data_IF_375561284364
#
_entry.id   IF_375561284364
#
_cell.length_a   1.000
_cell.length_b   1.000
_cell.length_c   1.000
_cell.angle_alpha   90.00
_cell.angle_beta   90.00
_cell.angle_gamma   90.00
#
_symmetry.space_group_name_H-M   'P 1'
#
loop_
_entity.id
_entity.type
_entity.pdbx_description
1 polymer ?
#
# COMPACT_ATOMS: atom_id res chain seq x y z
N UNK A 1 -25.39 9.79 -5.65
CA UNK A 1 -24.84 10.73 -6.21
C UNK A 1 -25.17 10.30 -7.71
N UNK A 2 -25.20 11.04 -8.68
CA UNK A 2 -25.08 10.04 -10.08
C UNK A 2 -24.23 10.79 -10.71
N UNK A 3 -22.82 9.98 -11.35
CA UNK A 3 -21.98 9.90 -12.01
C UNK A 3 -22.22 9.98 -13.58
N UNK A 4 -21.75 11.31 -14.00
CA UNK A 4 -22.24 11.45 -15.32
C UNK A 4 -21.15 11.40 -16.38
N UNK A 5 -21.49 10.59 -17.22
CA UNK A 5 -20.41 10.07 -18.50
C UNK A 5 -18.94 10.68 -18.73
N UNK A 6 -18.33 9.24 -17.83
CA UNK A 6 -17.25 9.08 -17.84
C UNK A 6 -17.60 7.21 -18.85
N UNK A 7 -17.04 7.27 -19.94
CA UNK A 7 -17.26 6.03 -20.67
C UNK A 7 -17.02 4.58 -19.37
N UNK A 8 -18.19 3.48 -19.43
CA UNK A 8 -18.22 2.59 -18.63
C UNK A 8 -17.58 1.90 -18.53
N UNK A 9 -15.37 2.10 -18.47
CA UNK A 9 -15.44 1.25 -19.13
C UNK A 9 -14.13 0.77 -17.62
N UNK A 10 -15.16 -0.53 -17.13
CA UNK A 10 -14.64 -1.38 -15.98
C UNK A 10 -13.03 -1.51 -16.09
N UNK A 11 -11.81 -0.39 -15.89
CA UNK A 11 -10.66 -0.73 -15.90
C UNK A 11 -10.03 -2.24 -15.56
N UNK A 12 -9.80 -3.11 -16.66
CA UNK A 12 -9.26 -3.87 -16.09
C UNK A 12 -8.13 -4.02 -15.52
N UNK A 13 -7.13 -4.31 -14.54
CA UNK A 13 -5.65 -4.06 -14.46
C UNK A 13 -5.49 -4.51 -15.66
N UNK A 14 -4.12 -3.44 -16.29
CA UNK A 14 -3.76 -3.74 -17.61
C UNK A 14 -3.01 -5.20 -17.74
N UNK A 15 -3.58 -5.97 -18.22
CA UNK A 15 -2.99 -7.47 -18.22
C UNK A 15 -1.89 -7.49 -19.21
N UNK A 16 -0.91 -7.68 -18.45
CA UNK A 16 0.59 -7.56 -18.82
C UNK A 16 0.92 -8.69 -18.17
N UNK A 17 1.89 -9.56 -18.97
CA UNK A 17 2.63 -10.83 -18.71
C UNK A 17 3.46 -10.23 -18.28
N UNK A 18 4.17 -10.48 -17.16
CA UNK A 18 5.13 -9.84 -16.10
C UNK A 18 6.79 -10.70 -16.58
N UNK A 19 6.59 -11.69 -17.44
CA UNK A 19 7.83 -12.39 -17.93
C UNK A 19 8.76 -11.32 -18.08
N UNK A 20 8.66 -10.32 -18.76
CA UNK A 20 9.99 -9.33 -19.31
C UNK A 20 10.45 -8.39 -17.89
N UNK A 21 9.45 -8.30 -16.70
CA UNK A 21 9.49 -7.42 -15.92
C UNK A 21 11.06 -8.17 -15.02
N UNK A 22 10.76 -9.73 -14.72
CA UNK A 22 11.23 -10.20 -13.54
C UNK A 22 13.04 -10.03 -13.24
N UNK A 23 13.52 -10.39 -14.53
CA UNK A 23 14.77 -9.94 -14.55
C UNK A 23 15.64 -8.56 -13.94
N UNK A 24 15.22 -7.85 -12.70
CA UNK A 24 16.27 -7.06 -12.39
C UNK A 24 15.35 -5.61 -11.88
N UNK A 25 14.10 -5.82 -11.70
CA UNK A 25 13.15 -5.15 -10.92
C UNK A 25 13.47 -5.59 -9.26
N UNK A 26 13.51 -6.31 -9.04
CA UNK A 26 13.82 -7.04 -7.57
C UNK A 26 14.50 -6.34 -6.88
N UNK A 27 15.48 -5.91 -7.17
CA UNK A 27 16.65 -5.25 -6.56
C UNK A 27 16.01 -4.23 -5.65
N UNK A 28 14.81 -3.19 -5.93
CA UNK A 28 14.10 -2.52 -5.04
C UNK A 28 12.63 -2.88 -4.13
N UNK A 29 12.94 -4.05 -3.96
CA UNK A 29 11.99 -4.95 -2.70
C UNK A 29 13.19 -4.84 -1.51
N UNK A 30 12.33 -4.35 -0.11
CA UNK A 30 13.29 -4.96 0.38
C UNK A 30 12.96 -6.15 0.92
N UNK A 31 13.29 -7.44 0.64
CA UNK A 31 12.59 -8.22 0.88
C UNK A 31 13.95 -9.32 1.41
N UNK A 32 13.50 -9.54 2.75
CA UNK A 32 14.20 -10.01 4.02
C UNK A 32 13.27 -12.10 4.12
N UNK A 33 14.49 -12.21 4.21
CA UNK A 33 15.65 -12.72 4.39
C UNK A 33 16.16 -12.80 2.89
N UNK A 34 16.51 -12.51 2.03
CA UNK A 34 16.46 -13.05 0.53
C UNK A 34 17.84 -12.42 0.43
N UNK A 35 18.82 -12.49 1.18
CA UNK A 35 20.24 -13.23 1.07
C UNK A 35 21.18 -12.19 -0.35
N UNK A 36 20.87 -11.08 -1.16
CA UNK A 36 21.80 -10.24 -1.42
C UNK A 36 22.32 -8.92 -0.94
N UNK A 37 23.08 -9.50 0.11
CA UNK A 37 24.13 -7.99 0.05
C UNK A 37 24.27 -7.30 -1.36
N UNK A 38 23.15 -6.00 -1.40
CA UNK A 38 23.64 -5.21 -2.46
C UNK A 38 25.14 -4.60 -2.02
N UNK A 39 25.91 -5.01 -2.92
CA UNK A 39 27.14 -4.38 -3.04
C UNK A 39 26.80 -2.68 -2.82
N UNK A 40 27.30 -1.94 -1.74
CA UNK A 40 27.32 -0.48 -1.69
C UNK A 40 27.72 0.25 -3.19
N UNK A 41 26.76 0.59 -3.92
CA UNK A 41 26.51 1.46 -4.62
C UNK A 41 27.06 2.96 -3.79
N UNK A 42 28.09 3.56 -3.06
CA UNK A 42 28.23 4.74 -2.45
C UNK A 42 26.71 5.26 -3.13
N UNK A 43 25.69 5.45 -2.50
CA UNK A 43 25.00 6.74 -3.16
C UNK A 43 25.50 8.20 -2.87
N UNK A 44 26.15 8.93 -3.86
CA UNK A 44 26.85 10.19 -3.39
C UNK A 44 26.09 10.90 -2.83
N UNK A 45 25.15 11.02 -2.80
CA UNK A 45 24.17 12.26 -1.99
C UNK A 45 22.78 11.45 -1.12
N UNK A 46 22.94 11.90 -0.02
CA UNK A 46 21.59 11.64 1.13
C UNK A 46 20.29 12.15 0.21
N UNK A 47 19.17 11.85 0.34
CA UNK A 47 17.91 12.59 0.01
C UNK A 47 17.26 13.34 1.17
N UNK A 48 16.91 14.64 1.03
CA UNK A 48 16.47 14.82 2.20
C UNK A 48 15.03 15.11 2.39
N UNK A 49 14.12 14.74 1.21
CA UNK A 49 12.47 14.92 1.25
C UNK A 49 12.42 12.97 0.88
N UNK A 50 11.75 12.82 1.16
CA UNK A 50 10.87 11.82 0.90
C UNK A 50 9.47 11.71 0.50
N UNK A 51 8.88 11.00 0.13
CA UNK A 51 7.09 10.84 -0.50
C UNK A 51 7.14 9.00 -0.20
N UNK A 52 6.16 9.48 0.95
CA UNK A 52 5.56 7.96 0.76
C UNK A 52 4.81 7.49 0.64
N UNK A 53 4.58 6.87 -0.48
CA UNK A 53 3.39 6.30 -0.99
C UNK A 53 2.54 4.59 -0.37
N UNK A 54 1.38 4.19 -0.96
CA UNK A 54 0.73 3.08 -0.35
C UNK A 54 -0.89 3.16 -0.14
N UNK A 55 -1.38 1.93 -0.35
CA UNK A 55 -2.34 1.72 -0.58
C UNK A 55 -3.11 2.24 1.00
N UNK A 56 -4.50 2.52 0.97
CA UNK A 56 -5.08 2.56 2.29
C UNK A 56 -4.35 1.71 3.42
N UNK A 57 -4.36 2.07 4.71
CA UNK A 57 -3.73 0.97 5.69
C UNK A 57 -3.06 0.19 5.56
N UNK A 58 -1.89 0.22 4.33
CA UNK A 58 -0.81 0.02 4.04
C UNK A 58 0.40 0.07 5.44
N UNK A 59 0.27 1.26 6.45
CA UNK A 59 1.34 1.75 7.51
C UNK A 59 2.06 3.30 6.85
N UNK A 60 1.44 3.58 5.97
CA UNK A 60 1.90 5.10 5.30
C UNK A 60 2.43 5.89 6.30
N UNK A 61 1.78 6.22 7.22
CA UNK A 61 1.34 7.24 8.40
C UNK A 61 2.52 6.86 9.75
N UNK A 62 2.44 5.17 9.87
CA UNK A 62 3.30 5.13 10.95
C UNK A 62 4.83 5.00 10.61
N UNK A 63 4.90 5.42 9.46
CA UNK A 63 6.57 5.52 8.57
C UNK A 63 7.13 6.78 8.93
N UNK A 64 5.69 7.36 8.13
CA UNK A 64 5.68 9.01 8.48
C UNK A 64 6.32 9.60 9.63
N UNK A 65 5.73 8.89 10.48
CA UNK A 65 6.24 9.21 12.11
C UNK A 65 7.52 8.97 12.80
N UNK A 66 7.49 7.91 12.02
CA UNK A 66 9.51 7.45 12.59
C UNK A 66 10.72 7.38 11.31
N UNK A 67 10.86 8.29 10.11
CA UNK A 67 11.62 8.79 9.40
C UNK A 67 12.19 10.12 9.81
N UNK A 68 11.41 11.25 10.53
CA UNK A 68 12.23 12.08 11.05
C UNK A 68 12.99 11.83 12.68
N UNK A 69 12.35 10.79 12.95
CA UNK A 69 12.89 10.29 14.51
C UNK A 69 14.45 9.75 14.36
N UNK A 70 14.37 9.34 13.02
CA UNK A 70 15.90 8.08 12.08
C UNK A 70 16.62 8.78 11.66
N UNK A 71 15.90 9.68 10.63
CA UNK A 71 16.54 10.85 9.07
C UNK A 71 16.61 12.05 9.26
N UNK A 72 17.36 12.83 9.03
CA UNK A 72 17.46 13.85 8.68
C UNK A 72 16.84 14.28 6.90
N UNK A 73 15.44 14.36 7.46
CA UNK A 73 14.46 14.37 6.17
C UNK A 73 13.17 14.69 6.55
N UNK A 74 12.96 15.24 5.64
CA UNK A 74 11.25 16.00 5.51
C UNK A 74 9.95 15.28 4.68
N UNK A 75 8.92 14.49 5.27
CA UNK A 75 8.00 13.82 4.42
C UNK A 75 7.04 15.10 3.19
N UNK A 76 7.05 14.82 2.33
CA UNK A 76 6.47 16.35 1.65
C UNK A 76 5.23 15.81 1.43
N UNK A 77 4.66 14.40 1.32
CA UNK A 77 3.13 14.03 0.98
C UNK A 77 2.11 13.96 2.26
N UNK A 78 2.32 14.55 3.19
CA UNK A 78 1.74 14.44 4.65
C UNK A 78 0.30 14.16 4.31
N UNK A 79 -0.52 15.24 3.58
CA UNK A 79 -1.20 15.71 3.15
C UNK A 79 -1.87 15.47 1.76
N UNK A 80 -3.17 15.78 0.93
CA UNK A 80 -3.33 15.72 -0.12
C UNK A 80 -3.19 17.15 -0.75
N UNK A 81 -3.17 18.55 -0.46
CA UNK A 81 -2.99 19.44 -0.05
C UNK A 81 -1.25 19.86 -1.02
N UNK A 82 -0.41 18.90 0.01
CA UNK A 82 0.97 19.32 0.05
C UNK A 82 1.70 18.69 -1.19
N UNK A 83 1.05 17.80 -1.75
CA UNK A 83 1.59 16.98 -3.08
C UNK A 83 0.70 16.04 -3.90
N UNK A 84 -0.43 16.94 -4.73
CA UNK A 84 -1.39 16.02 -4.96
C UNK A 84 -1.39 14.78 -6.03
N UNK A 85 -0.34 15.45 -7.05
CA UNK A 85 0.31 14.29 -8.23
C UNK A 85 1.00 12.91 -7.33
N UNK A 86 1.84 13.26 -5.93
CA UNK A 86 2.00 11.97 -5.12
C UNK A 86 1.21 11.91 -3.90
N UNK A 87 0.41 12.08 -3.74
CA UNK A 87 -1.04 11.72 -2.81
C UNK A 87 -0.72 10.05 -2.87
N UNK A 88 -0.73 9.64 -1.22
CA UNK A 88 0.17 8.40 -0.41
C UNK A 88 -0.86 7.33 -1.08
N UNK A 89 -2.10 7.72 -1.13
CA UNK A 89 -3.03 6.84 -1.15
C UNK A 89 -3.29 6.22 -3.28
N UNK A 90 -2.67 7.32 -3.56
CA UNK A 90 -3.21 7.16 -5.23
C UNK A 90 -2.98 5.87 -5.90
N UNK A 91 -3.20 5.39 -7.20
CA UNK A 91 -2.92 4.93 -8.34
C UNK A 91 -1.70 5.79 -8.90
N UNK A 92 -0.80 5.66 -9.42
CA UNK A 92 0.48 6.71 -9.45
C UNK A 92 0.61 6.16 -10.85
N UNK A 93 0.75 7.48 -11.17
CA UNK A 93 0.62 7.32 -13.17
C UNK A 93 2.18 7.71 -14.02
N UNK A 94 2.45 8.35 -14.73
CA UNK A 94 3.46 8.46 -15.39
C UNK A 94 3.79 10.09 -15.57
N UNK A 95 4.93 10.00 -14.95
CA UNK A 95 5.09 11.95 -14.89
C UNK A 95 6.10 11.75 -15.82
N UNK A 96 5.90 13.35 -16.56
CA UNK A 96 7.22 13.74 -17.31
C UNK A 96 8.69 13.39 -16.63
N UNK A 97 8.29 14.11 -15.01
CA UNK A 97 9.62 13.78 -14.42
C UNK A 97 9.31 13.62 -12.90
N UNK A 98 10.05 13.06 -11.82
CA UNK A 98 10.07 12.80 -10.57
C UNK A 98 11.19 14.19 -10.08
N UNK A 99 10.83 14.40 -9.08
CA UNK A 99 11.87 15.73 -8.36
C UNK A 99 13.46 15.01 -8.02
N UNK A 100 14.15 15.52 -8.54
CA UNK A 100 15.67 14.64 -8.59
C UNK A 100 16.32 14.51 -6.57
N UNK A 101 15.82 15.39 -6.04
CA UNK A 101 15.94 15.07 -4.52
C UNK A 101 14.95 14.21 -3.81
N UNK A 102 14.21 13.99 -4.24
CA UNK A 102 13.09 13.02 -3.52
C UNK A 102 13.23 11.55 -3.59
N UNK A 103 13.71 10.66 -2.59
CA UNK A 103 13.48 9.47 -2.22
C UNK A 103 11.70 9.21 -2.44
N UNK A 104 11.68 8.17 -2.67
CA UNK A 104 10.24 7.34 -2.56
C UNK A 104 10.32 5.92 -1.95
N UNK A 105 9.26 6.10 -0.86
CA UNK A 105 9.00 4.71 -0.10
C UNK A 105 7.53 4.07 -0.54
N UNK A 106 7.59 3.53 -0.76
CA UNK A 106 6.38 2.51 -1.53
C UNK A 106 6.04 1.35 -0.49
N UNK A 107 5.41 2.05 0.30
CA UNK A 107 4.63 1.32 1.51
C UNK A 107 3.59 -0.06 0.93
N UNK A 108 3.96 -1.55 1.10
CA UNK A 108 2.92 -2.66 0.98
C UNK A 108 2.59 -3.14 2.17
N UNK A 109 1.11 -3.69 1.74
CA UNK A 109 0.79 -5.17 3.10
C UNK A 109 0.19 -6.00 1.88
N UNK A 110 0.46 -6.70 3.20
CA UNK A 110 -0.72 -8.53 2.62
C UNK A 110 -2.18 -8.15 1.99
N UNK A 111 -2.32 -8.55 0.67
CA UNK A 111 -3.59 -8.45 0.22
C UNK A 111 -4.85 -9.12 1.25
N UNK A 112 -4.74 -9.61 2.25
CA UNK A 112 -5.59 -10.31 3.06
C UNK A 112 -5.73 -9.88 4.29
N UNK A 113 -4.83 -9.24 4.78
CA UNK A 113 -4.51 -8.09 5.84
C UNK A 113 -5.08 -6.92 5.86
N UNK A 114 -4.72 -6.43 4.46
CA UNK A 114 -5.11 -5.43 4.12
C UNK A 114 -6.61 -5.25 3.63
N UNK A 115 -7.34 -5.94 3.07
CA UNK A 115 -8.78 -5.57 2.84
C UNK A 115 -9.53 -5.56 3.97
N UNK A 116 -9.09 -6.31 5.04
CA UNK A 116 -9.57 -6.87 6.28
C UNK A 116 -9.31 -5.31 7.27
N UNK A 117 -8.69 -4.59 6.96
CA UNK A 117 -8.33 -3.21 7.49
C UNK A 117 -9.20 -2.48 7.10
N UNK A 118 -9.27 -2.26 5.62
CA UNK A 118 -10.28 -1.04 4.67
C UNK A 118 -12.01 -1.34 5.61
N UNK A 119 -12.42 -2.52 5.77
CA UNK A 119 -13.68 -3.46 6.23
C UNK A 119 -13.86 -3.04 8.40
N UNK A 120 -13.17 -2.08 8.78
CA UNK A 120 -13.33 -2.28 10.36
C UNK A 120 -14.38 -1.64 10.93
N UNK A 121 -15.16 -0.55 10.07
CA UNK A 121 -15.77 0.23 10.64
C UNK A 121 -17.10 0.16 9.16
N UNK A 122 -17.73 -0.55 8.50
CA UNK A 122 -18.75 -0.14 8.19
C UNK A 122 -19.71 0.77 8.42
N UNK A 123 -19.95 0.96 9.47
CA UNK A 123 -21.25 1.47 10.02
C UNK A 123 -21.33 2.89 9.93
N UNK A 124 -19.84 3.49 10.06
CA UNK A 124 -19.10 4.64 10.07
C UNK A 124 -19.17 5.18 8.45
N UNK A 125 -19.51 4.58 7.76
CA UNK A 125 -19.64 4.72 6.43
C UNK A 125 -19.37 5.05 5.15
N UNK A 126 -17.84 4.71 5.66
CA UNK A 126 -16.52 4.81 4.61
C UNK A 126 -15.59 3.15 5.03
N UNK A 127 -15.52 2.71 3.90
CA UNK A 127 -14.51 1.80 3.67
C UNK A 127 -13.06 2.42 3.12
N UNK A 128 -12.77 3.77 3.84
CA UNK A 128 -11.72 4.49 3.59
C UNK A 128 -11.20 5.14 1.94
N UNK A 129 -12.33 5.82 1.11
CA UNK A 129 -12.88 6.38 -0.03
C UNK A 129 -13.00 5.21 -0.95
N UNK A 130 -13.13 4.01 -0.80
CA UNK A 130 -14.09 3.02 -1.66
C UNK A 130 -15.42 2.88 -1.35
N UNK A 131 -15.59 3.07 -2.64
CA UNK A 131 -17.33 3.43 -2.58
C UNK A 131 -17.65 2.15 -3.36
N UNK A 132 -18.39 1.23 -2.56
CA UNK A 132 -18.97 0.05 -3.17
C UNK A 132 -20.33 0.67 -4.49
N UNK A 133 -20.02 -0.03 -5.45
CA UNK A 133 -21.06 0.66 -6.67
C UNK A 133 -21.82 -0.59 -7.56
N UNK A 134 -23.19 -0.60 -7.71
CA UNK A 134 -23.53 -1.38 -8.55
C UNK A 134 -24.24 -0.76 -10.06
N UNK A 135 -24.21 -1.51 -10.85
CA UNK A 135 -24.03 -1.21 -12.45
C UNK A 135 -26.43 -1.45 -12.47
N UNK A 136 -26.42 -0.10 -13.08
CA UNK A 136 -27.60 -0.19 -12.92
C UNK A 136 -28.19 0.36 -14.64
N UNK A 137 -29.56 0.22 -14.94
CA UNK A 137 -29.65 0.17 -16.68
C UNK A 137 -30.69 1.54 -16.38
N UNK A 138 -31.24 2.68 -16.51
CA UNK A 138 -32.26 3.49 -16.98
C UNK A 138 -33.18 3.40 -17.82
N UNK A 139 -34.56 4.02 -17.25
CA UNK A 139 -35.60 3.68 -18.70
C UNK A 139 -35.20 3.63 -20.38
N UNK A 140 -34.16 4.38 -20.66
CA UNK A 140 -33.83 4.88 -21.72
C UNK A 140 -32.69 3.57 -22.13
N UNK A 141 -32.46 2.48 -21.00
CA UNK A 141 -31.54 1.62 -21.76
C UNK A 141 -29.91 2.39 -21.70
N UNK A 142 -29.98 3.33 -20.88
CA UNK A 142 -28.51 3.80 -20.24
C UNK A 142 -28.17 3.12 -19.27
N UNK A 143 -26.84 2.32 -18.98
CA UNK A 143 -25.86 2.14 -18.22
C UNK A 143 -25.37 2.93 -17.16
N UNK A 144 -25.04 3.02 -16.06
CA UNK A 144 -24.53 3.98 -14.91
C UNK A 144 -24.23 2.95 -13.75
N UNK A 145 -23.56 3.29 -13.02
CA UNK A 145 -23.27 2.95 -11.22
C UNK A 145 -23.77 3.64 -10.74
N UNK A 146 -24.12 3.56 -10.01
CA UNK A 146 -24.82 3.65 -8.82
C UNK A 146 -24.37 3.25 -7.15
N UNK A 147 -23.82 4.38 -6.76
CA UNK A 147 -23.20 4.05 -4.92
C UNK A 147 -23.88 3.65 -4.19
N UNK A 148 -23.39 2.52 -3.61
CA UNK A 148 -24.31 2.44 -2.52
C UNK A 148 -23.68 2.35 -1.14
N UNK A 149 -24.41 2.34 -0.03
CA UNK A 149 -24.15 2.29 1.60
C UNK A 149 -22.91 1.29 1.59
N UNK A 150 -21.65 1.53 2.29
CA UNK A 150 -21.20 0.82 3.73
C UNK A 150 -21.89 -0.29 3.92
N UNK A 151 -22.11 -1.50 4.38
CA UNK A 151 -22.84 -2.17 5.05
C UNK A 151 -21.94 -3.14 5.65
N UNK A 152 -21.15 -3.94 4.60
CA UNK A 152 -20.34 -5.26 5.38
C UNK A 152 -18.62 -5.06 4.33
N UNK A 153 -17.83 -5.72 4.79
CA UNK A 153 -16.66 -6.15 4.16
C UNK A 153 -16.62 -7.03 2.86
N UNK A 154 -17.87 -7.12 2.66
CA UNK A 154 -17.74 -8.53 1.64
C UNK A 154 -18.06 -7.97 0.03
N UNK A 155 -18.82 -6.17 0.63
CA UNK A 155 -18.91 -5.32 -0.29
C UNK A 155 -17.50 -4.80 -1.57
N UNK A 156 -16.21 -5.40 -0.65
CA UNK A 156 -15.33 -4.91 -0.91
C UNK A 156 -14.88 -5.86 -2.06
N UNK A 157 -15.81 -6.93 -1.98
CA UNK A 157 -15.11 -7.66 -3.16
C UNK A 157 -15.87 -7.49 -4.25
N UNK A 158 -16.65 -6.93 -4.49
CA UNK A 158 -17.25 -6.37 -5.42
C UNK A 158 -17.13 -4.97 -6.21
N UNK A 159 -17.83 -4.93 -7.66
CA UNK A 159 -16.95 -3.49 -7.89
C UNK A 159 -17.06 -2.16 -6.88
N UNK A 160 -16.10 -1.44 -6.92
CA UNK A 160 -16.24 -0.54 -6.29
C UNK A 160 -15.84 1.08 -7.07
N UNK A 161 -16.02 2.25 -6.69
CA UNK A 161 -15.37 3.39 -6.88
C UNK A 161 -14.07 4.27 -6.47
N UNK A 162 -13.25 4.13 -6.68
CA UNK A 162 -11.81 4.65 -6.25
C UNK A 162 -11.44 5.62 -6.91
N UNK A 163 -11.00 6.85 -6.08
CA UNK A 163 -10.74 8.28 -6.88
C UNK A 163 -11.27 8.38 -8.05
N UNK A 164 -12.40 8.29 -8.25
CA UNK A 164 -13.59 8.51 -9.47
C UNK A 164 -13.29 7.33 -10.62
N UNK A 165 -12.65 6.33 -10.53
CA UNK A 165 -12.59 4.90 -11.48
C UNK A 165 -13.05 3.53 -10.68
N UNK A 166 -13.47 3.11 -11.58
CA UNK A 166 -14.41 2.07 -11.49
C UNK A 166 -13.76 0.55 -11.70
N UNK A 167 -13.46 -0.04 -10.34
CA UNK A 167 -12.57 -1.46 -10.07
C UNK A 167 -13.81 -2.69 -10.20
N UNK A 168 -13.30 -3.78 -10.59
CA UNK A 168 -13.85 -4.92 -10.25
C UNK A 168 -14.26 -5.41 -8.60
N UNK A 169 -13.06 -4.80 -7.99
CA UNK A 169 -13.40 -5.50 -6.97
C UNK A 169 -11.93 -4.08 -6.19
N UNK A 170 -11.72 -4.35 -4.57
CA UNK A 170 -10.55 -3.48 -4.05
C UNK A 170 -9.51 -4.18 -4.12
N UNK A 171 -9.31 -5.53 -4.59
CA UNK A 171 -8.41 -6.21 -4.30
C UNK A 171 -7.49 -5.47 -6.32
N UNK A 172 -8.15 -5.74 -7.16
CA UNK A 172 -7.78 -4.81 -8.18
C UNK A 172 -7.28 -3.44 -7.86
N UNK A 173 -8.03 -2.91 -7.27
CA UNK A 173 -7.49 -1.38 -6.84
C UNK A 173 -6.10 -1.91 -5.72
N UNK A 174 -5.76 -2.17 -4.97
CA UNK A 174 -4.40 -3.17 -4.63
C UNK A 174 -3.37 -3.41 -5.80
N UNK A 175 -3.95 -4.32 -6.73
CA UNK A 175 -3.11 -4.78 -7.72
C UNK A 175 -2.38 -3.76 -8.58
N UNK A 176 -3.80 -2.64 -8.85
CA UNK A 176 -3.28 -1.38 -9.72
C UNK A 176 -2.29 -0.40 -8.78
N UNK A 177 -2.42 -0.21 -7.74
CA UNK A 177 -1.45 1.07 -6.69
C UNK A 177 -0.01 0.23 -6.53
N UNK A 178 0.06 -1.13 -6.35
CA UNK A 178 1.42 -1.47 -5.48
C UNK A 178 1.77 -2.12 -7.44
N UNK A 179 1.02 -2.14 -8.63
CA UNK A 179 2.21 -2.72 -9.50
C UNK A 179 2.39 -1.20 -10.25
N UNK A 180 1.65 -0.44 -9.99
CA UNK A 180 2.63 1.10 -10.38
C UNK A 180 3.56 1.48 -9.92
N UNK A 181 3.94 0.74 -8.78
CA UNK A 181 5.20 0.69 -8.51
C UNK A 181 6.34 0.80 -9.01
N UNK A 182 6.09 -0.75 -9.86
CA UNK A 182 7.06 -1.31 -10.39
C UNK A 182 7.32 -0.78 -12.73
N UNK A 183 5.98 -0.21 -12.83
CA UNK A 183 5.74 0.63 -13.94
C UNK A 183 6.63 1.62 -14.37
N UNK A 184 7.81 1.48 -15.67
CA UNK A 184 8.28 2.11 -16.13
C UNK A 184 7.71 4.06 -16.28
N UNK A 185 8.41 4.46 -15.69
CA UNK A 185 8.57 6.00 -16.40
C UNK A 185 7.21 6.52 -14.78
N UNK A 186 6.83 5.44 -14.02
CA UNK A 186 6.11 6.06 -13.01
C UNK A 186 7.24 6.21 -11.50
N UNK A 187 7.71 6.14 -11.70
CA UNK A 187 8.94 6.28 -10.18
C UNK A 187 10.29 6.07 -10.71
N UNK A 188 11.24 6.91 -10.17
CA UNK A 188 12.65 6.94 -10.59
C UNK A 188 13.23 5.52 -9.58
N UNK A 189 13.82 4.59 -10.13
CA UNK A 189 14.40 3.13 -10.08
C UNK A 189 15.54 3.29 -9.04
N UNK A 190 16.05 3.82 -9.26
CA UNK A 190 17.49 4.50 -8.21
C UNK A 190 17.11 5.20 -6.71
N UNK A 191 16.03 5.62 -7.11
CA UNK A 191 15.34 6.34 -6.00
C UNK A 191 14.16 6.29 -5.36
N UNK A 192 13.84 4.68 -5.12
CA UNK A 192 12.85 4.28 -4.46
C UNK A 192 12.79 3.15 -3.98
N UNK A 193 11.92 2.65 -2.79
CA UNK A 193 11.95 1.46 -2.39
C UNK A 193 10.97 0.89 -1.97
N UNK A 194 10.40 -0.48 -1.86
CA UNK A 194 9.37 -0.97 -1.29
C UNK A 194 9.11 -1.55 -0.40
N UNK A 195 8.72 -1.18 0.94
CA UNK A 195 9.00 -1.41 2.38
C UNK A 195 7.45 -2.19 2.52
N UNK A 196 7.65 -3.08 2.83
CA UNK A 196 6.74 -4.35 3.57
C UNK A 196 5.77 -3.81 5.28
N UNK A 197 4.77 -3.35 4.98
CA UNK A 197 4.31 -3.16 6.28
C UNK A 197 4.64 -4.18 7.48
N UNK A 198 4.74 -5.70 7.00
CA UNK A 198 5.60 -6.43 8.00
C UNK A 198 6.84 -6.94 8.61
N UNK A 199 7.71 -6.31 7.51
CA UNK A 199 8.94 -5.96 7.66
C UNK A 199 8.97 -4.93 9.08
N UNK A 200 8.17 -3.64 8.12
CA UNK A 200 7.86 -2.11 9.44
C UNK A 200 7.61 -3.15 10.51
N UNK A 201 6.87 -3.67 10.93
CA UNK A 201 6.42 -4.27 12.42
C UNK A 201 7.00 -5.01 12.88
N UNK A 202 7.58 -6.42 12.09
CA UNK A 202 8.74 -7.43 12.69
C UNK A 202 10.19 -7.17 12.71
N UNK A 203 11.08 -6.83 12.09
CA UNK A 203 11.94 -6.31 11.32
C UNK A 203 12.78 -4.69 11.28
N UNK A 204 12.09 -4.06 11.98
CA UNK A 204 11.72 -2.11 12.15
C UNK A 204 13.25 -2.34 12.07
N UNK A 205 14.26 -2.28 13.04
CA UNK A 205 15.85 -1.93 13.35
C UNK A 205 16.56 -2.55 11.37
N UNK A 206 16.24 -3.47 10.94
CA UNK A 206 16.99 -3.64 9.73
C UNK A 206 15.97 -3.34 8.59
N UNK A 207 14.80 -2.93 8.70
CA UNK A 207 14.27 -1.72 7.52
C UNK A 207 14.56 -0.78 7.59
N UNK A 208 14.66 0.22 9.44
CA UNK A 208 15.70 1.56 9.33
C UNK A 208 17.02 1.12 8.91
N UNK A 209 17.61 0.53 9.13
CA UNK A 209 19.13 0.25 8.68
C UNK A 209 19.07 0.13 7.26
N UNK A 210 18.12 -0.41 6.51
CA UNK A 210 18.53 -0.46 4.82
C UNK A 210 17.83 1.10 4.36
N UNK A 211 16.77 1.54 4.89
CA UNK A 211 16.29 3.25 4.40
C UNK A 211 17.90 3.96 4.72
N UNK A 212 18.40 3.55 5.58
CA UNK A 212 19.65 4.36 5.76
C UNK A 212 21.09 4.20 4.61
N UNK A 213 21.13 3.10 4.30
CA UNK A 213 22.20 2.33 2.92
C UNK A 213 20.96 2.29 1.89
N UNK A 214 19.89 2.90 1.80
CA UNK A 214 20.00 3.62 0.71
C UNK A 214 19.51 5.15 0.34
N UNK A 215 20.29 5.71 0.93
CA UNK A 215 20.48 7.15 1.27
C UNK A 215 19.99 8.04 1.98
N UNK A 216 19.21 7.77 2.77
CA UNK A 216 18.66 8.72 4.24
C UNK A 216 19.53 8.81 5.07
N UNK A 217 19.84 9.34 5.37
CA UNK A 217 21.20 10.05 6.33
C UNK A 217 20.41 9.87 7.51
N UNK A 218 21.06 9.30 8.47
CA UNK A 218 20.52 9.05 9.93
C UNK A 218 20.96 10.32 10.57
N UNK A 219 19.82 10.33 11.75
CA UNK A 219 20.42 11.68 12.66
C UNK A 219 21.69 10.86 13.41
N UNK A 220 22.37 12.30 13.94
CA UNK A 220 23.36 11.79 15.30
C UNK A 220 23.23 11.32 16.34
N UNK A 221 21.68 12.34 16.70
CA UNK A 221 20.93 12.03 17.28
C UNK A 221 19.89 10.87 17.40
N UNK A 222 19.70 10.11 16.69
CA UNK A 222 18.36 9.14 16.55
C UNK A 222 18.36 8.35 17.50
N UNK A 223 17.10 8.16 18.46
CA UNK A 223 16.97 7.04 18.72
C UNK A 223 17.42 5.62 19.18
N UNK A 224 17.12 4.51 19.99
CA UNK A 224 16.94 3.25 19.70
C UNK A 224 16.11 2.76 18.71
N UNK A 225 16.58 1.71 17.73
CA UNK A 225 15.94 0.96 16.60
C UNK A 225 14.45 0.66 16.82
N UNK A 226 14.22 1.26 17.69
CA UNK A 226 12.46 0.58 18.46
C UNK A 226 11.36 1.95 17.21
N UNK A 227 10.26 1.09 16.82
CA UNK A 227 9.31 1.29 16.51
C UNK A 227 8.49 2.32 17.40
N UNK A 228 7.61 3.17 17.53
CA UNK A 228 6.85 3.99 18.57
C UNK A 228 5.81 2.76 18.79
N UNK A 229 5.41 2.57 19.78
CA UNK A 229 4.16 1.72 20.50
C UNK A 229 2.73 2.71 20.04
N UNK A 230 2.74 3.63 19.72
CA UNK A 230 1.57 4.14 20.31
C UNK A 230 0.69 3.87 18.59
N UNK A 231 -0.27 4.07 18.07
CA UNK A 231 -0.95 4.20 16.97
C UNK A 231 -0.42 5.43 16.40
N UNK A 232 -0.32 5.61 14.64
CA UNK A 232 -0.31 6.50 13.91
C UNK A 232 -1.63 7.56 13.11
N UNK A 233 -2.48 7.04 14.32
CA UNK A 233 -4.30 8.19 13.63
C UNK A 233 -4.13 8.53 15.17
N UNK A 234 -4.50 9.67 14.94
CA UNK A 234 -4.24 11.14 15.70
C UNK A 234 -5.94 11.18 16.36
N UNK A 235 -6.06 12.37 17.33
CA UNK A 235 -7.54 12.30 17.69
C UNK A 235 -7.76 12.82 16.48
N UNK A 236 -7.89 13.10 15.59
CA UNK A 236 -8.63 13.99 14.27
C UNK A 236 -9.84 13.04 13.84
N UNK A 237 -9.16 11.53 14.01
CA UNK A 237 -9.96 10.57 13.49
C UNK A 237 -10.51 9.08 14.61
N UNK A 238 -11.90 9.63 15.60
CA UNK A 238 -11.98 8.94 16.52
C UNK A 238 -12.64 7.75 15.84
N UNK A 239 -13.12 7.75 15.00
CA UNK A 239 -13.33 6.48 14.59
C UNK A 239 -13.14 5.61 14.08
N UNK A 240 -11.68 6.10 13.63
CA UNK A 240 -10.70 5.13 13.14
C UNK A 240 -10.29 4.22 14.11
N UNK A 241 -10.22 2.69 13.63
CA UNK A 241 -9.46 1.86 14.92
C UNK A 241 -8.61 2.32 14.33
N UNK A 242 -7.94 2.39 16.11
CA UNK A 242 -6.52 2.52 16.54
C UNK A 242 -5.71 1.41 17.21
N UNK A 243 -5.00 0.82 16.37
CA UNK A 243 -3.94 -0.56 16.75
C UNK A 243 -2.81 0.43 17.23
N UNK A 244 -2.45 -0.26 18.41
CA UNK A 244 -0.99 0.06 19.00
C UNK A 244 -0.39 -0.93 18.39
N UNK A 245 1.25 -1.20 18.54
CA UNK A 245 1.79 -2.06 17.71
C UNK A 245 1.85 -3.66 18.16
N UNK A 246 1.51 -3.75 19.54
CA UNK A 246 1.53 -5.23 20.27
C UNK A 246 -0.13 -5.77 19.64
N UNK A 247 -0.80 -5.17 19.09
CA UNK A 247 -2.03 -5.29 18.82
C UNK A 247 -1.67 -5.84 17.47
N UNK A 248 -1.20 -4.93 16.71
CA UNK A 248 -0.55 -5.48 15.19
C UNK A 248 0.44 -6.20 15.38
N UNK A 249 0.98 -6.83 16.03
CA UNK A 249 2.37 -7.32 15.65
C UNK A 249 1.19 -9.17 16.33
N UNK A 250 0.02 -9.17 16.96
CA UNK A 250 -0.46 -10.05 17.59
C UNK A 250 -1.77 -10.56 16.34
N UNK A 251 -2.26 -9.56 15.74
CA UNK A 251 -2.71 -9.78 14.42
C UNK A 251 -2.24 -10.30 13.50
N UNK A 252 -1.23 -9.70 13.04
CA UNK A 252 -0.30 -10.13 12.10
C UNK A 252 0.27 -12.17 12.01
N UNK A 253 0.53 -12.00 13.27
CA UNK A 253 1.17 -13.20 13.66
C UNK A 253 0.12 -14.52 13.20
N UNK A 254 -1.17 -13.92 13.55
CA UNK A 254 -2.13 -15.33 13.47
C UNK A 254 -2.73 -15.79 11.79
N UNK A 255 -2.57 -16.61 10.98
CA UNK A 255 -2.78 -16.82 9.75
C UNK A 255 -4.46 -16.58 9.61
N UNK A 256 -4.88 -17.48 10.36
CA UNK A 256 -6.06 -17.30 10.38
C UNK A 256 -7.28 -15.88 10.47
N UNK A 257 -6.40 -14.64 10.97
CA UNK A 257 -6.84 -13.38 10.55
C UNK A 257 -6.98 -13.13 9.27
N UNK A 258 -5.96 -13.09 8.32
CA UNK A 258 -5.80 -13.14 7.22
C UNK A 258 -7.05 -13.73 6.36
N UNK A 259 -8.14 -14.53 6.50
CA UNK A 259 -9.16 -14.84 6.33
C UNK A 259 -10.25 -14.95 6.90
N UNK A 260 -10.43 -14.38 8.61
CA UNK A 260 -11.36 -14.20 9.43
C UNK A 260 -12.62 -13.43 8.43
N UNK A 261 -13.93 -14.41 8.54
CA UNK A 261 -15.13 -13.56 8.10
C UNK A 261 -14.91 -14.17 6.53
N UNK A 262 -14.39 -14.81 5.94
CA UNK A 262 -14.66 -14.50 4.01
C UNK A 262 -14.81 -15.79 3.76
N UNK A 263 -16.18 -15.77 2.78
CA UNK A 263 -16.51 -16.51 2.36
C UNK A 263 -15.49 -17.51 1.39
N UNK A 264 -16.06 -18.62 1.08
CA UNK A 264 -14.90 -19.86 0.25
C UNK A 264 -14.71 -18.63 -1.16
N UNK A 265 -15.48 -17.94 -2.14
CA UNK A 265 -15.26 -17.48 -2.71
C UNK A 265 -14.33 -16.20 -2.86
N UNK A 266 -14.91 -15.86 -1.88
CA UNK A 266 -13.44 -14.41 -1.40
C UNK A 266 -12.01 -15.15 -0.84
N UNK A 267 -12.08 -16.23 -0.45
CA UNK A 267 -11.03 -16.91 -0.33
C UNK A 267 -9.70 -17.01 -1.00
N UNK A 268 -10.67 -17.92 -2.07
CA UNK A 268 -10.09 -17.95 -3.50
C UNK A 268 -9.89 -17.09 -4.36
N UNK A 269 -10.63 -15.43 -4.17
CA UNK A 269 -10.05 -14.28 -4.83
C UNK A 269 -9.26 -13.75 -4.01
N UNK A 270 -9.09 -14.04 -3.01
CA UNK A 270 -7.62 -13.49 -2.09
C UNK A 270 -6.26 -14.34 -2.90
N UNK A 271 -6.75 -15.83 -2.91
CA UNK A 271 -6.02 -16.84 -3.18
C UNK A 271 -4.83 -15.89 -4.80
N UNK A 272 -5.93 -15.81 -5.24
CA UNK A 272 -5.96 -15.39 -7.20
C UNK A 272 -5.31 -14.28 -7.31
N UNK A 273 -5.05 -12.93 -6.21
CA UNK A 273 -4.93 -11.24 -6.59
C UNK A 273 -3.30 -12.08 -7.07
N UNK A 274 -3.00 -10.81 -8.08
CA UNK A 274 -1.78 -11.65 -8.89
C UNK A 274 -0.78 -11.95 -8.25
N UNK A 275 -0.50 -13.15 -9.02
CA UNK A 275 0.26 -14.50 -8.14
C UNK A 275 1.72 -13.82 -8.31
N UNK A 276 2.41 -13.26 -9.53
CA UNK A 276 3.19 -13.11 -9.61
C UNK A 276 4.00 -11.74 -8.81
N UNK A 277 2.27 -11.05 -8.94
CA UNK A 277 3.48 -9.62 -7.45
C UNK A 277 2.78 -9.69 -6.21
N UNK A 278 1.94 -10.76 -5.57
CA UNK A 278 2.25 -11.78 -4.56
C UNK A 278 3.19 -12.22 -4.40
N UNK A 279 3.24 -13.19 -4.86
CA UNK A 279 4.86 -14.12 -4.59
C UNK A 279 6.11 -13.17 -4.72
N UNK A 280 6.10 -12.08 -5.38
CA UNK A 280 7.70 -11.25 -5.51
C UNK A 280 7.46 -10.15 -4.15
N UNK A 281 6.67 -10.05 -3.76
CA UNK A 281 6.10 -9.53 -2.38
C UNK A 281 6.56 -10.73 -0.95
N UNK A 282 6.65 -12.00 -1.48
CA UNK A 282 6.57 -13.06 -0.52
C UNK A 282 5.64 -13.17 0.29
N UNK A 283 4.37 -12.61 -0.46
CA UNK A 283 2.85 -12.85 0.52
C UNK A 283 2.15 -14.12 -0.17
N UNK A 284 3.40 -15.12 -0.29
CA UNK A 284 2.76 -16.61 -0.49
C UNK A 284 1.70 -17.20 1.23
N UNK A 285 1.71 -18.39 0.99
CA UNK A 285 1.43 -19.61 1.87
C UNK A 285 1.49 -19.05 3.10
N UNK A 286 3.04 -19.23 2.97
CA UNK A 286 3.76 -19.23 3.78
C UNK A 286 4.18 -18.23 4.51
N UNK A 287 3.92 -16.89 3.88
CA UNK A 287 3.99 -15.83 4.64
C UNK A 287 4.57 -15.46 6.04
N UNK A 288 3.41 -15.95 6.70
CA UNK A 288 3.37 -15.29 8.29
C UNK A 288 4.33 -15.95 8.83
N UNK A 289 4.90 -17.46 9.12
CA UNK A 289 6.11 -17.85 9.30
C UNK A 289 7.31 -17.38 8.61
N UNK A 290 6.98 -16.72 7.81
CA UNK A 290 8.61 -16.38 7.69
C UNK A 290 8.79 -14.24 7.90
N UNK A 291 7.85 -14.19 8.69
CA UNK A 291 7.90 -12.31 8.97
C UNK A 291 7.44 -12.91 10.78
N UNK A 292 7.76 -13.69 11.37
CA UNK A 292 7.95 -14.23 12.76
C UNK A 292 9.36 -15.16 13.11
N UNK A 293 9.59 -15.40 12.00
CA UNK A 293 10.61 -15.92 12.19
C UNK A 293 12.21 -15.16 12.05
#
# INVERSE_FOLDING_TARGET
>A
VRVKDKDLLVKKPPSRTMEGYLKGHYNRIILWPRGRRHRRRDVPHYFRKVCVLGPFNSGTNAIMRELPRFFNTRVINKHRADSPTWWKHGIQKPVKSAPDDVFFICMVRDPGYWIQSLARDPSDGTFNEFIPVRLMVDTTGRRYYDHQNCINAGQLFRTVDFDGNVYSDALAVWEATVGSYFERGVLPRDRMVVLRYEDYVFRFEEAVRTLGRRGLELREDHPPFVALPDTAKDQTHPKAARRDLSTTKRDLSDPAVRYKGRTADQKERLLNVDKDLVHSLGYGSDAVDRWIA
#
